data_IF_194296502417
#
_entry.id   IF_194296502417
#
_cell.length_a   1.000
_cell.length_b   1.000
_cell.length_c   1.000
_cell.angle_alpha   90.00
_cell.angle_beta   90.00
_cell.angle_gamma   90.00
#
_symmetry.space_group_name_H-M   'P 1'
#
loop_
_entity.id
_entity.type
_entity.pdbx_description
1 polymer ?
#
# COMPACT_ATOMS: atom_id res chain seq x y z
N UNK A 1 -11.24 -5.08 -9.05
CA UNK A 1 -9.96 -3.69 -7.81
C UNK A 1 -10.08 -2.36 -9.20
N UNK A 2 -10.33 -1.13 -8.19
CA UNK A 2 -9.88 -0.22 -8.98
C UNK A 2 -8.09 -0.40 -8.78
N UNK A 3 -7.72 0.62 -10.15
CA UNK A 3 -6.40 0.49 -10.15
C UNK A 3 -5.50 1.52 -9.38
N UNK A 4 -6.16 2.68 -8.96
CA UNK A 4 -5.81 3.65 -7.99
C UNK A 4 -7.51 3.96 -7.24
N UNK A 5 -6.94 3.81 -5.31
CA UNK A 5 -7.77 3.89 -4.74
C UNK A 5 -7.31 5.42 -3.51
N UNK A 6 -8.95 6.49 -3.71
CA UNK A 6 -8.14 7.41 -2.12
C UNK A 6 -8.57 7.98 -1.34
N UNK A 7 -8.29 7.34 -0.49
CA UNK A 7 -8.91 7.40 1.10
C UNK A 7 -8.21 8.96 1.74
N UNK A 8 -9.33 9.16 2.78
CA UNK A 8 -8.89 9.97 3.97
C UNK A 8 -8.10 9.51 4.92
N UNK A 9 -7.46 10.41 6.18
CA UNK A 9 -6.49 9.99 7.07
C UNK A 9 -7.28 8.67 7.58
N UNK A 10 -8.73 9.48 7.88
CA UNK A 10 -9.60 8.35 8.69
C UNK A 10 -9.53 6.99 7.73
N UNK A 11 -9.45 6.97 7.13
CA UNK A 11 -9.63 5.74 5.92
C UNK A 11 -10.92 5.58 5.19
N UNK A 12 -11.90 6.64 5.18
CA UNK A 12 -12.77 6.57 4.08
C UNK A 12 -12.32 6.50 2.66
N UNK A 13 -13.24 6.34 1.79
CA UNK A 13 -12.98 6.74 0.56
C UNK A 13 -13.21 7.71 0.40
N UNK A 14 -12.47 8.51 -0.73
CA UNK A 14 -12.36 10.15 -1.15
C UNK A 14 -13.71 9.77 -2.40
N UNK A 15 -14.65 10.41 -2.08
CA UNK A 15 -15.43 10.56 -3.26
C UNK A 15 -14.84 11.80 -4.42
N UNK A 16 -15.53 12.30 -5.36
CA UNK A 16 -15.04 13.44 -6.30
C UNK A 16 -15.67 14.74 -5.71
N UNK A 17 -16.09 14.90 -4.97
CA UNK A 17 -16.64 15.92 -3.78
C UNK A 17 -15.48 16.24 -2.61
N UNK A 18 -14.93 15.13 -2.11
CA UNK A 18 -14.32 15.24 -1.14
C UNK A 18 -13.15 15.76 -1.41
N UNK A 19 -13.17 16.22 -2.64
CA UNK A 19 -11.85 16.77 -3.25
C UNK A 19 -11.63 18.24 -3.39
N UNK A 20 -12.88 18.83 -2.97
CA UNK A 20 -13.24 20.37 -3.23
C UNK A 20 -12.90 20.83 -1.44
N UNK A 21 -12.95 19.94 -0.89
CA UNK A 21 -12.92 20.34 0.39
C UNK A 21 -11.27 20.95 0.79
N UNK A 22 -11.08 22.16 0.90
CA UNK A 22 -9.89 22.37 1.10
C UNK A 22 -8.83 22.23 2.72
N UNK A 23 -9.28 20.60 2.92
CA UNK A 23 -8.86 20.05 4.18
C UNK A 23 -8.17 18.91 4.20
N UNK A 24 -7.71 18.36 2.57
CA UNK A 24 -7.06 17.80 2.23
C UNK A 24 -5.86 17.83 1.91
N UNK A 25 -4.40 18.53 3.45
CA UNK A 25 -3.54 17.97 3.48
C UNK A 25 -2.68 16.78 3.48
N UNK A 26 -3.72 15.98 3.63
CA UNK A 26 -3.09 14.60 4.22
C UNK A 26 -4.06 13.66 3.50
N UNK A 27 -3.62 12.93 2.59
CA UNK A 27 -4.21 11.87 2.12
C UNK A 27 -3.78 10.75 1.89
N UNK A 28 -4.51 9.20 1.62
CA UNK A 28 -3.77 8.39 1.33
C UNK A 28 -4.15 7.51 0.27
N UNK A 29 -3.75 7.06 -0.39
CA UNK A 29 -3.45 6.66 -1.95
C UNK A 29 -2.84 5.01 -2.11
N UNK A 30 -3.72 4.52 -2.40
CA UNK A 30 -3.57 2.68 -3.05
C UNK A 30 -3.31 2.47 -4.42
N UNK A 31 -2.48 2.36 -4.70
CA UNK A 31 -1.79 1.72 -5.85
C UNK A 31 -2.05 0.19 -5.77
N UNK A 32 -2.78 -0.47 -7.02
CA UNK A 32 -2.85 -1.79 -7.71
C UNK A 32 -1.74 -2.24 -8.50
N UNK A 33 -1.11 -3.16 -7.96
CA UNK A 33 0.09 -4.04 -8.30
C UNK A 33 -0.28 -4.74 -9.63
N UNK A 34 -1.51 -5.19 -9.43
CA UNK A 34 -1.87 -5.86 -10.63
C UNK A 34 -2.61 -4.90 -12.20
N UNK A 35 -2.76 -3.72 -11.69
CA UNK A 35 -3.61 -2.89 -12.47
C UNK A 35 -2.35 -2.45 -13.90
N UNK A 36 -0.92 -2.84 -13.49
CA UNK A 36 -0.08 -2.30 -14.95
C UNK A 36 -0.41 -3.36 -16.06
N UNK A 37 -1.14 -3.57 -17.07
CA UNK A 37 -1.22 -4.05 -18.21
C UNK A 37 0.34 -4.69 -19.00
N UNK A 38 1.30 -4.56 -18.32
CA UNK A 38 2.74 -5.04 -18.89
C UNK A 38 2.45 -6.20 -19.13
N UNK A 39 2.72 -6.50 -20.58
CA UNK A 39 3.09 -8.07 -20.57
C UNK A 39 4.46 -8.11 -21.03
N UNK A 40 5.22 -9.29 -19.99
CA UNK A 40 6.27 -9.61 -20.40
C UNK A 40 7.11 -10.06 -22.01
N UNK A 41 8.33 -10.02 -22.14
CA UNK A 41 8.63 -10.41 -23.18
C UNK A 41 8.17 -11.93 -24.23
N UNK A 42 7.18 -12.64 -23.10
CA UNK A 42 6.48 -13.83 -22.94
C UNK A 42 5.14 -13.89 -23.06
N UNK A 43 4.40 -12.79 -23.03
CA UNK A 43 2.83 -12.96 -22.88
C UNK A 43 2.68 -13.35 -21.33
N UNK A 44 3.46 -12.79 -20.34
CA UNK A 44 2.71 -13.55 -19.18
C UNK A 44 2.40 -11.87 -18.38
N UNK A 45 1.61 -11.62 -17.41
CA UNK A 45 1.42 -11.13 -16.55
C UNK A 45 2.53 -10.53 -15.72
N UNK A 46 2.69 -9.66 -15.75
CA UNK A 46 3.61 -8.95 -14.52
C UNK A 46 2.47 -9.15 -12.95
N UNK A 47 2.90 -9.31 -12.29
CA UNK A 47 2.08 -9.60 -10.66
C UNK A 47 3.16 -8.69 -10.38
N UNK A 48 2.85 -7.91 -10.26
CA UNK A 48 3.54 -6.42 -8.86
C UNK A 48 3.23 -6.57 -7.75
N UNK A 49 3.85 -5.86 -6.68
CA UNK A 49 2.79 -6.02 -5.51
C UNK A 49 1.98 -4.47 -5.47
N UNK A 50 0.81 -4.52 -4.93
CA UNK A 50 0.31 -3.56 -4.27
C UNK A 50 1.00 -2.59 -3.55
N UNK A 51 0.81 -0.91 -3.42
CA UNK A 51 1.12 -0.07 -2.71
C UNK A 51 0.24 0.77 -1.72
N UNK A 52 0.13 1.06 -0.40
CA UNK A 52 0.08 2.23 -0.07
C UNK A 52 0.93 3.41 0.45
N UNK A 53 0.56 4.53 -0.24
CA UNK A 53 1.27 5.41 0.52
C UNK A 53 0.45 6.35 1.10
N UNK A 54 1.01 6.87 2.13
CA UNK A 54 0.65 8.46 2.91
C UNK A 54 0.79 9.28 2.84
N UNK A 55 0.38 10.46 2.21
CA UNK A 55 0.97 12.09 2.45
C UNK A 55 0.68 12.84 3.39
N UNK A 56 1.33 12.88 4.63
CA UNK A 56 1.48 14.18 5.10
C UNK A 56 2.06 15.46 4.99
N UNK A 57 1.09 16.35 4.47
CA UNK A 57 1.46 18.05 4.35
C UNK A 57 0.81 18.79 5.46
N UNK A 58 0.58 17.88 6.65
CA UNK A 58 0.37 18.79 7.42
C UNK A 58 1.39 19.15 8.82
N UNK A 59 1.03 20.37 9.88
CA UNK A 59 2.52 20.60 9.89
C UNK A 59 2.65 19.86 11.43
N UNK A 60 1.37 18.70 11.73
CA UNK A 60 1.62 18.07 12.52
C UNK A 60 1.19 17.07 12.64
N UNK A 61 2.00 15.28 13.24
CA UNK A 61 1.80 14.36 13.00
C UNK A 61 0.15 14.21 12.57
N UNK A 62 0.01 12.85 11.79
CA UNK A 62 -1.34 12.81 11.61
C UNK A 62 -1.45 11.25 11.58
N UNK A 63 -2.52 10.35 12.33
CA UNK A 63 -2.73 9.13 12.55
C UNK A 63 -3.73 8.65 10.95
N UNK A 64 -3.17 8.15 10.30
CA UNK A 64 -3.69 7.19 9.20
C UNK A 64 -4.51 5.69 9.53
N UNK A 65 -5.27 5.86 8.83
CA UNK A 65 -6.16 4.44 8.71
C UNK A 65 -5.81 3.50 7.39
N UNK A 66 -5.27 2.46 7.94
CA UNK A 66 -4.92 2.15 6.50
C UNK A 66 -5.97 1.30 5.88
N UNK A 67 -6.30 1.10 4.08
CA UNK A 67 -7.23 0.99 3.76
C UNK A 67 -7.72 -0.42 4.02
N UNK A 68 -8.81 -1.03 4.21
CA UNK A 68 -9.28 -2.51 4.47
C UNK A 68 -8.55 -4.04 3.80
N UNK A 69 -9.07 -5.02 4.42
CA UNK A 69 -8.40 -6.40 3.66
C UNK A 69 -8.50 -6.59 2.24
N UNK A 70 -9.66 -5.80 1.48
CA UNK A 70 -9.97 -6.26 -0.22
C UNK A 70 -9.00 -5.33 -0.62
N UNK A 71 -8.29 -4.79 0.04
CA UNK A 71 -7.21 -3.84 -0.73
C UNK A 71 -5.70 -4.84 -0.55
N UNK A 72 -5.57 -4.99 0.65
CA UNK A 72 -4.36 -5.77 1.09
C UNK A 72 -4.14 -6.51 2.31
N UNK A 73 -3.41 -7.84 2.93
CA UNK A 73 -4.53 -7.85 4.21
C UNK A 73 -3.37 -7.69 5.12
N UNK A 74 -1.73 -7.25 4.89
CA UNK A 74 -0.71 -7.38 5.86
C UNK A 74 0.04 -6.57 4.91
N UNK A 75 0.85 -4.97 5.50
CA UNK A 75 1.40 -4.10 4.70
C UNK A 75 3.07 -3.85 5.67
N UNK A 76 3.73 -3.82 4.53
CA UNK A 76 5.41 -3.29 5.19
C UNK A 76 5.64 -2.23 5.06
N UNK A 77 6.51 -1.63 5.68
CA UNK A 77 7.10 -0.58 5.65
C UNK A 77 7.99 -0.57 4.48
N UNK A 78 8.09 0.71 3.31
CA UNK A 78 9.38 0.30 2.60
C UNK A 78 10.25 1.36 2.41
N UNK A 79 9.79 2.43 2.39
CA UNK A 79 9.64 3.79 2.67
C UNK A 79 9.10 4.42 3.66
N UNK A 80 10.20 5.83 4.21
CA UNK A 80 9.49 6.39 5.41
C UNK A 80 10.46 8.09 5.38
N UNK A 81 9.91 8.98 5.53
CA UNK A 81 10.56 9.92 5.14
C UNK A 81 10.87 11.29 6.46
N UNK A 82 9.61 10.62 7.45
CA UNK A 82 9.96 11.30 8.84
C UNK A 82 11.20 11.07 9.82
N UNK A 83 11.27 12.17 10.88
CA UNK A 83 12.69 12.21 11.52
C UNK A 83 12.37 10.96 12.24
N UNK A 84 11.42 10.10 12.80
CA UNK A 84 11.15 9.45 13.79
C UNK A 84 11.27 8.00 13.21
N UNK A 85 12.38 6.85 13.91
CA UNK A 85 12.30 5.81 13.00
C UNK A 85 11.10 4.74 13.32
N UNK A 86 10.69 4.43 11.76
CA UNK A 86 9.63 2.92 11.90
C UNK A 86 10.69 2.61 12.13
N UNK A 87 10.21 1.36 12.65
CA UNK A 87 11.08 -0.31 12.69
C UNK A 87 10.73 -0.81 11.95
N UNK A 88 11.54 -1.41 10.99
CA UNK A 88 11.65 -2.19 9.93
C UNK A 88 10.54 -3.33 9.61
N UNK A 89 10.03 -3.68 10.52
CA UNK A 89 9.61 -4.95 10.89
C UNK A 89 8.03 -5.56 11.30
N UNK A 90 7.29 -4.75 11.31
CA UNK A 90 5.73 -4.99 12.05
C UNK A 90 4.88 -4.65 10.75
N UNK A 91 4.45 -5.81 9.89
CA UNK A 91 3.58 -5.67 9.23
C UNK A 91 2.29 -5.59 9.32
N UNK A 92 1.68 -4.38 9.45
CA UNK A 92 0.50 -3.76 9.83
C UNK A 92 -0.45 -4.41 9.05
N UNK A 93 -1.28 -5.03 9.79
CA UNK A 93 -2.64 -5.50 9.17
C UNK A 93 -3.47 -4.58 8.81
N UNK A 94 -4.47 -4.73 7.56
CA UNK A 94 -5.46 -4.16 7.22
C UNK A 94 -6.18 -3.59 7.91
N UNK A 95 -6.78 -1.82 8.07
CA UNK A 95 -7.30 -0.87 8.81
C UNK A 95 -6.53 -0.86 10.04
N UNK A 96 -5.43 -1.23 10.07
CA UNK A 96 -4.70 -0.89 11.03
C UNK A 96 -4.19 0.79 11.17
N UNK A 97 -3.95 1.69 12.09
CA UNK A 97 -3.22 2.55 12.40
C UNK A 97 -2.01 3.04 12.31
N UNK A 98 -1.69 4.06 11.69
CA UNK A 98 -0.17 4.34 11.38
C UNK A 98 0.27 6.21 11.69
N UNK A 99 0.92 6.73 12.75
CA UNK A 99 1.32 8.04 12.93
C UNK A 99 2.15 8.16 11.86
N UNK A 100 1.91 9.26 11.02
CA UNK A 100 2.90 9.97 9.92
C UNK A 100 3.31 11.14 10.40
N UNK A 101 4.77 11.32 10.95
CA UNK A 101 5.22 12.83 11.46
C UNK A 101 4.64 13.88 10.56
N UNK A 102 4.47 15.14 10.51
CA UNK A 102 3.93 16.28 10.17
C UNK A 102 5.32 16.42 8.61
N UNK A 103 4.97 16.74 7.88
CA UNK A 103 5.72 17.13 6.64
C UNK A 103 6.32 15.84 6.19
N UNK A 104 6.08 14.76 5.98
CA UNK A 104 6.68 13.14 5.66
C UNK A 104 5.84 12.36 5.23
N UNK A 105 5.78 11.57 4.39
CA UNK A 105 5.60 10.33 3.79
C UNK A 105 6.17 9.02 4.14
N UNK A 106 4.81 8.10 3.78
CA UNK A 106 5.15 6.70 3.91
C UNK A 106 4.87 5.67 2.63
N UNK A 107 5.65 4.47 2.26
CA UNK A 107 5.23 3.46 1.65
C UNK A 107 5.55 2.31 2.20
N UNK A 108 3.76 1.89 1.97
CA UNK A 108 3.87 0.66 2.50
C UNK A 108 3.79 -0.08 1.41
N UNK A 109 4.24 -1.45 1.14
CA UNK A 109 4.02 -2.91 0.33
C UNK A 109 3.41 -3.82 0.52
N UNK A 110 2.30 -4.35 -0.15
CA UNK A 110 1.62 -5.38 0.46
C UNK A 110 2.48 -6.80 0.69
N UNK A 111 2.19 -7.13 1.88
CA UNK A 111 2.67 -8.21 2.35
C UNK A 111 2.48 -9.68 1.10
N UNK A 112 2.98 -9.80 0.19
CA UNK A 112 2.26 -10.89 -0.41
C UNK A 112 2.42 -12.37 -0.46
N UNK A 113 2.26 -13.18 0.66
CA UNK A 113 2.51 -14.60 0.80
C UNK A 113 3.00 -14.83 -0.27
N UNK A 114 3.82 -15.07 -1.20
CA UNK A 114 4.70 -15.74 -2.13
C UNK A 114 3.61 -17.10 -2.27
N UNK A 115 3.22 -17.60 -3.29
CA UNK A 115 2.48 -18.60 -3.67
C UNK A 115 3.56 -19.81 -3.04
N UNK A 116 3.38 -20.19 -1.78
CA UNK A 116 4.44 -21.27 -1.65
C UNK A 116 5.05 -22.26 -2.51
N UNK A 117 6.13 -21.98 -3.08
CA UNK A 117 6.42 -22.77 -4.81
C UNK A 117 6.32 -24.40 -4.35
N UNK A 118 5.20 -24.18 -4.92
CA UNK A 118 4.88 -25.99 -4.80
C UNK A 118 6.04 -26.72 -5.53
N UNK A 119 6.55 -27.91 -4.47
CA UNK A 119 6.95 -28.38 -4.67
C UNK A 119 7.46 -28.83 -6.47
N UNK A 120 8.44 -28.97 -6.90
CA UNK A 120 8.55 -29.93 -8.24
C UNK A 120 8.77 -31.24 -8.18
N UNK A 121 7.90 -31.77 -7.76
CA UNK A 121 7.65 -33.06 -7.65
C UNK A 121 8.00 -33.56 -9.41
N UNK A 122 9.00 -34.14 -9.34
CA UNK A 122 9.48 -35.10 -10.48
C UNK A 122 9.43 -34.47 -12.06
N UNK A 123 11.14 -34.55 -12.23
CA UNK A 123 11.41 -35.30 -13.85
C UNK A 123 13.04 -35.64 -13.16
N UNK A 124 13.96 -36.47 -13.40
CA UNK A 124 14.27 -37.89 -13.87
C UNK A 124 14.84 -38.71 -12.81
N UNK A 125 14.80 -40.19 -13.21
CA UNK A 125 14.31 -40.48 -14.66
C UNK A 125 15.81 -41.12 -15.20
N UNK A 126 16.18 -42.62 -15.07
CA UNK A 126 17.08 -43.20 -15.23
C UNK A 126 18.58 -43.33 -14.65
#
# INVERSE_FOLDING_TARGET
MPDIAWFAADGSEMTEEDWGASYAKSIAVFLNGHGIPDRDLRGQRVLDDSFVLCFNAHHEPIEFTLPPAKFGERWRTVIYTGARRLAPCDELPAAATLTVDARSAVVLQAANELPSQSAVAGIAGQ
#
